data_IF_966023809991
#
_entry.id   IF_966023809991
#
_cell.length_a   1.000
_cell.length_b   1.000
_cell.length_c   1.000
_cell.angle_alpha   90.00
_cell.angle_beta   90.00
_cell.angle_gamma   90.00
#
_symmetry.space_group_name_H-M   'P 1'
#
loop_
_entity.id
_entity.type
_entity.pdbx_description
1 polymer ?
#
# COMPACT_ATOMS: atom_id res chain seq x y z
N UNK A 1 -27.36 13.31 -25.14
CA UNK A 1 -26.11 13.03 -24.83
C UNK A 1 -25.43 12.83 -23.52
N UNK A 2 -25.02 12.33 -22.62
CA UNK A 2 -24.88 12.41 -21.28
C UNK A 2 -23.99 12.95 -20.74
N UNK A 3 -23.02 14.07 -21.41
CA UNK A 3 -21.74 15.06 -21.17
C UNK A 3 -20.41 14.68 -20.12
N UNK A 4 -20.42 13.40 -20.27
CA UNK A 4 -19.49 12.99 -19.24
C UNK A 4 -17.76 13.24 -20.01
N UNK A 5 -17.48 14.24 -20.52
CA UNK A 5 -16.35 14.77 -21.09
C UNK A 5 -15.17 15.47 -20.11
N UNK A 6 -14.28 15.10 -20.56
CA UNK A 6 -12.97 15.69 -19.58
C UNK A 6 -12.35 17.26 -20.01
N UNK A 7 -12.39 17.94 -18.71
CA UNK A 7 -11.93 18.97 -19.38
C UNK A 7 -10.76 19.06 -19.62
N UNK A 8 -10.72 19.87 -20.91
CA UNK A 8 -8.83 19.84 -21.60
C UNK A 8 -7.92 20.23 -21.19
N UNK A 9 -8.10 21.26 -19.99
CA UNK A 9 -7.03 21.25 -18.88
C UNK A 9 -6.64 20.13 -18.09
N UNK A 10 -7.59 19.62 -17.53
CA UNK A 10 -7.28 18.15 -16.93
C UNK A 10 -6.74 16.95 -18.03
N UNK A 11 -6.79 17.11 -19.09
CA UNK A 11 -6.74 16.19 -20.11
C UNK A 11 -5.04 16.65 -20.16
N UNK A 12 -4.40 17.72 -20.43
CA UNK A 12 -3.38 18.22 -20.40
C UNK A 12 -2.33 17.73 -19.61
N UNK A 13 -2.88 18.21 -17.83
CA UNK A 13 -2.53 17.72 -16.83
C UNK A 13 -1.98 16.40 -16.95
N UNK A 14 -2.93 15.26 -17.33
CA UNK A 14 -2.72 13.90 -17.42
C UNK A 14 -1.81 13.49 -18.37
N UNK A 15 -1.23 14.27 -19.25
CA UNK A 15 -0.83 14.09 -20.54
C UNK A 15 0.45 14.98 -19.87
N UNK A 16 0.82 15.67 -19.66
CA UNK A 16 2.41 16.26 -18.87
C UNK A 16 2.96 15.18 -17.81
N UNK A 17 1.66 14.72 -16.75
CA UNK A 17 2.21 13.40 -15.84
C UNK A 17 2.78 12.02 -16.56
N UNK A 18 1.83 12.09 -17.80
CA UNK A 18 2.36 11.12 -18.58
C UNK A 18 3.43 10.54 -19.00
N UNK A 19 4.60 11.75 -19.51
CA UNK A 19 5.77 11.63 -19.82
C UNK A 19 7.21 11.48 -18.59
N UNK A 20 6.68 11.28 -17.13
CA UNK A 20 7.60 10.97 -16.36
C UNK A 20 7.36 9.10 -15.97
N UNK A 21 5.66 9.06 -16.70
CA UNK A 21 5.27 7.67 -16.23
C UNK A 21 6.26 6.29 -16.18
N UNK A 22 7.28 6.41 -16.56
CA UNK A 22 8.24 5.42 -16.79
C UNK A 22 9.08 5.49 -15.39
N UNK A 23 9.50 6.70 -15.58
CA UNK A 23 10.43 7.03 -14.19
C UNK A 23 9.90 6.18 -12.86
N UNK A 24 8.27 6.83 -12.31
CA UNK A 24 7.72 6.90 -11.58
C UNK A 24 7.18 5.63 -11.61
N UNK A 25 7.28 4.42 -12.43
CA UNK A 25 6.47 3.58 -12.02
C UNK A 25 8.12 2.28 -11.78
N UNK A 26 9.12 2.71 -12.60
CA UNK A 26 10.18 2.20 -11.90
C UNK A 26 10.47 1.99 -10.82
N UNK A 27 10.82 3.60 -10.30
CA UNK A 27 10.91 3.51 -8.64
C UNK A 27 10.04 2.76 -7.80
N UNK A 28 8.54 3.36 -7.96
CA UNK A 28 7.33 2.57 -7.27
C UNK A 28 7.61 1.37 -6.96
N UNK A 29 8.16 0.57 -8.66
CA UNK A 29 8.62 -0.92 -8.82
C UNK A 29 9.72 -1.42 -7.91
N UNK A 30 10.64 -0.96 -7.57
CA UNK A 30 12.13 -0.84 -7.04
C UNK A 30 11.41 -1.05 -5.16
N UNK A 31 10.97 0.44 -5.39
CA UNK A 31 10.00 0.42 -3.34
C UNK A 31 9.66 -0.96 -2.78
N UNK A 32 8.48 -1.18 -3.54
CA UNK A 32 7.75 -1.87 -3.51
C UNK A 32 7.98 -3.54 -2.54
N UNK A 33 8.54 -4.27 -3.12
CA UNK A 33 9.27 -5.59 -2.64
C UNK A 33 9.66 -5.22 -1.86
N UNK A 34 10.73 -3.98 -1.22
CA UNK A 34 11.58 -3.80 0.17
C UNK A 34 10.71 -4.02 1.16
N UNK A 35 9.57 -3.06 1.15
CA UNK A 35 8.02 -2.46 1.88
C UNK A 35 7.45 -3.91 2.03
N UNK A 36 7.15 -4.47 1.18
CA UNK A 36 6.35 -5.93 0.97
C UNK A 36 7.26 -6.90 2.18
N UNK A 37 8.47 -6.94 2.78
CA UNK A 37 9.74 -8.16 2.81
C UNK A 37 9.59 -7.47 4.15
N UNK A 38 9.76 -5.86 4.41
CA UNK A 38 9.53 -5.64 5.51
C UNK A 38 8.97 -5.67 6.89
N UNK A 39 7.66 -5.93 5.96
CA UNK A 39 6.31 -5.83 6.87
C UNK A 39 5.98 -7.09 6.76
N UNK A 40 6.38 -7.95 6.16
CA UNK A 40 6.12 -9.92 5.85
C UNK A 40 7.25 -10.11 7.11
N UNK A 41 8.15 -9.72 7.52
CA UNK A 41 9.05 -10.13 8.21
C UNK A 41 9.03 -9.46 9.61
N UNK A 42 8.10 -8.84 10.06
CA UNK A 42 7.69 -7.98 11.38
C UNK A 42 6.77 -9.16 12.13
N UNK A 43 7.06 -9.46 13.18
CA UNK A 43 5.60 -10.06 13.94
C UNK A 43 4.72 -9.58 14.49
N UNK A 44 4.55 -8.14 14.58
CA UNK A 44 3.42 -6.94 14.50
C UNK A 44 2.67 -6.86 13.77
N UNK A 45 2.92 -7.54 12.29
CA UNK A 45 2.19 -7.61 10.84
C UNK A 45 1.05 -8.90 10.92
N UNK A 46 0.18 -8.52 11.64
CA UNK A 46 -0.83 -9.88 11.19
C UNK A 46 -0.64 -10.15 9.53
N UNK A 47 -0.83 -9.72 8.61
CA UNK A 47 -1.12 -10.46 6.95
C UNK A 47 -0.34 -9.08 6.30
N UNK A 48 0.32 -9.70 4.67
CA UNK A 48 0.72 -8.84 3.88
C UNK A 48 -0.27 -9.78 2.75
N UNK A 49 -0.70 -8.99 1.71
CA UNK A 49 -1.41 -8.96 0.62
C UNK A 49 -0.62 -8.21 -0.40
N UNK A 50 0.53 -8.77 -0.83
CA UNK A 50 1.10 -8.20 -1.97
C UNK A 50 1.57 -9.07 -3.25
N UNK A 51 1.36 -9.03 -4.48
CA UNK A 51 1.72 -10.34 -5.39
C UNK A 51 2.87 -10.31 -5.67
N UNK A 52 3.97 -9.57 -4.92
CA UNK A 52 5.50 -10.00 -5.60
C UNK A 52 5.99 -10.51 -4.28
N UNK A 53 5.01 -10.92 -3.05
CA UNK A 53 5.87 -12.02 -1.99
C UNK A 53 5.38 -13.29 -2.82
N UNK A 54 6.16 -14.32 -2.27
CA UNK A 54 6.20 -15.74 -2.48
C UNK A 54 4.93 -16.10 -1.55
N UNK A 55 4.35 -15.74 -0.45
CA UNK A 55 3.48 -16.39 0.46
C UNK A 55 2.04 -15.76 -0.25
N UNK A 56 2.09 -14.89 -1.42
CA UNK A 56 0.45 -14.49 -2.17
C UNK A 56 0.19 -15.93 -2.74
N UNK A 57 -1.64 -16.14 -2.21
CA UNK A 57 -1.88 -17.15 -2.82
C UNK A 57 -1.80 -17.31 -4.77
N UNK A 58 -1.71 -16.39 -5.35
CA UNK A 58 -1.69 -16.02 -6.77
C UNK A 58 -0.02 -15.57 -7.36
N UNK A 59 1.17 -15.55 -6.22
CA UNK A 59 2.04 -15.16 -6.62
C UNK A 59 2.29 -15.72 -7.97
N UNK A 60 2.20 -16.95 -8.36
CA UNK A 60 2.72 -17.90 -9.40
C UNK A 60 2.32 -17.17 -10.95
N UNK A 61 0.89 -16.94 -10.92
CA UNK A 61 -0.20 -16.45 -11.51
C UNK A 61 0.35 -14.88 -11.97
N UNK A 62 0.88 -13.94 -11.07
CA UNK A 62 1.09 -12.75 -11.17
C UNK A 62 2.91 -12.48 -12.07
N UNK A 63 3.70 -13.94 -11.19
CA UNK A 63 4.96 -13.83 -12.23
C UNK A 63 4.81 -14.13 -13.78
N UNK A 64 3.43 -15.18 -13.84
CA UNK A 64 3.55 -15.38 -15.53
C UNK A 64 2.72 -14.20 -15.95
N UNK A 65 2.48 -13.40 -15.71
CA UNK A 65 1.56 -11.93 -16.18
C UNK A 65 2.30 -10.79 -16.09
N UNK A 66 3.25 -10.73 -15.39
CA UNK A 66 4.22 -9.48 -14.71
C UNK A 66 5.20 -9.51 -15.50
N UNK A 67 5.70 -11.15 -15.22
CA UNK A 67 7.20 -11.14 -14.96
C UNK A 67 8.18 -10.05 -14.61
N UNK A 68 9.45 -10.01 -15.43
CA UNK A 68 10.16 -8.92 -14.11
C UNK A 68 10.18 -7.62 -14.50
N UNK A 69 8.82 -7.39 -15.02
CA UNK A 69 8.18 -5.67 -14.93
C UNK A 69 7.88 -5.87 -13.61
N UNK A 70 7.84 -6.13 -12.46
CA UNK A 70 7.22 -5.87 -10.86
C UNK A 70 5.79 -6.02 -10.96
N UNK A 71 5.10 -5.96 -9.79
CA UNK A 71 4.37 -6.66 -9.43
C UNK A 71 3.58 -4.90 -8.84
N UNK A 72 3.17 -3.95 -9.58
CA UNK A 72 2.98 -2.98 -8.96
C UNK A 72 3.54 -2.35 -7.85
N UNK A 73 2.96 -0.95 -7.10
CA UNK A 73 3.14 -0.54 -5.72
C UNK A 73 2.01 -0.23 -4.67
N UNK A 74 1.06 -0.66 -5.12
CA UNK A 74 -0.37 -1.36 -4.17
C UNK A 74 -0.46 -2.33 -3.44
N UNK A 75 -0.25 -2.76 -2.08
CA UNK A 75 -0.34 -3.55 -0.86
C UNK A 75 -1.71 -2.99 -0.16
N UNK A 76 -2.06 -4.27 0.62
CA UNK A 76 -3.03 -4.45 1.76
C UNK A 76 -1.86 -4.99 2.64
N UNK A 77 -1.94 -4.43 3.58
CA UNK A 77 -1.45 -5.26 5.21
C UNK A 77 -2.42 -5.06 6.43
N UNK A 78 -2.30 -5.59 7.22
CA UNK A 78 -2.86 -5.33 8.40
C UNK A 78 -1.64 -5.51 10.12
N UNK A 79 -1.74 -4.46 10.74
CA UNK A 79 -1.13 -4.74 11.78
C UNK A 79 -1.77 -5.42 13.26
N UNK A 80 -1.16 -6.31 13.68
CA UNK A 80 -1.79 -7.48 15.21
C UNK A 80 -2.99 -6.18 15.81
N UNK A 81 -3.67 -6.80 16.09
CA UNK A 81 -4.73 -5.98 16.79
C UNK A 81 -6.11 -5.71 15.75
N UNK A 82 -6.88 -4.56 16.90
CA UNK A 82 -8.06 -4.55 15.96
C UNK A 82 -8.09 -2.77 15.56
N UNK A 83 -9.23 -2.52 14.65
CA UNK A 83 -9.53 -1.25 13.84
C UNK A 83 -8.77 -0.01 15.20
N UNK A 84 -8.86 -0.15 16.00
CA UNK A 84 -8.18 1.17 16.51
C UNK A 84 -6.77 0.87 16.91
N UNK A 85 -6.48 -0.01 16.85
CA UNK A 85 -5.02 -0.65 17.04
C UNK A 85 -4.12 0.05 15.66
N UNK A 86 -5.06 -0.21 14.80
CA UNK A 86 -4.33 0.03 13.49
C UNK A 86 -4.52 1.81 12.72
N UNK A 87 -5.82 2.63 13.33
CA UNK A 87 -5.68 3.50 13.32
C UNK A 87 -4.65 4.09 14.36
N UNK A 88 -4.24 3.58 15.54
CA UNK A 88 -2.97 4.49 16.42
C UNK A 88 -1.85 4.10 15.36
N UNK A 89 -1.61 2.76 15.17
CA UNK A 89 -0.13 3.04 14.16
C UNK A 89 -0.32 3.59 12.92
N UNK A 90 -1.43 3.73 12.06
CA UNK A 90 -1.66 5.26 11.20
C UNK A 90 -1.03 6.70 11.89
N UNK A 91 -2.05 7.01 12.85
CA UNK A 91 -1.54 8.18 13.17
C UNK A 91 -0.34 8.09 14.16
N UNK A 92 0.45 7.56 14.17
CA UNK A 92 2.18 7.75 14.74
C UNK A 92 2.89 7.59 13.43
N UNK A 93 2.52 7.49 12.09
CA UNK A 93 3.21 7.89 10.72
C UNK A 93 3.81 9.29 10.64
N UNK A 94 4.52 9.67 10.45
CA UNK A 94 5.48 11.16 10.08
C UNK A 94 5.97 11.15 8.69
N UNK A 95 5.88 9.96 7.75
CA UNK A 95 6.55 10.25 6.16
C UNK A 95 4.88 10.12 5.57
N UNK A 96 4.70 9.05 5.73
CA UNK A 96 3.62 8.21 5.06
C UNK A 96 2.11 8.67 4.98
N UNK A 97 1.28 9.27 4.21
CA UNK A 97 0.45 10.17 4.25
C UNK A 97 -0.67 9.36 4.94
N UNK A 98 -2.05 10.00 5.65
CA UNK A 98 -3.13 8.93 5.81
C UNK A 98 -4.52 10.23 4.83
N UNK A 99 -4.22 9.24 3.62
CA UNK A 99 -5.26 9.34 2.69
C UNK A 99 -5.92 9.00 1.81
N UNK A 100 -6.67 8.78 1.06
CA UNK A 100 -7.60 8.30 0.04
C UNK A 100 -6.76 9.00 -1.31
N UNK A 101 -7.43 7.96 -2.32
CA UNK A 101 -6.28 7.83 -3.79
C UNK A 101 -5.35 7.09 -3.91
N UNK A 102 -4.45 6.83 -4.86
CA UNK A 102 -3.23 6.26 -5.06
C UNK A 102 -2.68 6.56 -6.42
N UNK A 103 -1.43 5.92 -6.39
CA UNK A 103 -0.21 6.39 -7.43
C UNK A 103 0.08 7.59 -7.21
N UNK A 104 -0.06 8.69 -6.44
CA UNK A 104 0.87 9.48 -6.08
C UNK A 104 2.27 9.36 -6.06
N UNK A 105 2.83 10.67 -6.44
CA UNK A 105 4.68 10.75 -6.01
C UNK A 105 4.99 10.78 -4.48
N UNK A 106 3.79 10.54 -3.54
CA UNK A 106 3.63 10.72 -2.35
C UNK A 106 3.09 9.57 -1.90
N UNK A 107 3.63 8.48 -0.62
CA UNK A 107 3.23 7.61 0.03
C UNK A 107 1.57 7.62 1.08
N UNK A 108 0.62 7.08 0.16
CA UNK A 108 -0.61 7.29 0.75
C UNK A 108 -1.05 5.87 1.61
N UNK A 109 -1.83 6.05 2.72
CA UNK A 109 -2.32 5.22 3.45
C UNK A 109 -3.60 5.18 3.83
N UNK A 110 -4.69 4.29 3.94
CA UNK A 110 -5.85 4.49 3.87
C UNK A 110 -6.29 3.11 5.13
N UNK A 111 -6.71 3.20 6.46
CA UNK A 111 -7.64 2.17 7.18
C UNK A 111 -8.98 2.16 6.25
N UNK A 112 -9.19 0.62 6.44
CA UNK A 112 -10.55 0.00 5.50
C UNK A 112 -11.01 -1.30 6.99
N UNK A 113 -11.58 -0.99 7.79
CA UNK A 113 -12.06 -1.45 8.48
C UNK A 113 -12.88 -3.15 8.02
N UNK A 114 -12.81 -3.61 9.18
CA UNK A 114 -13.12 -5.68 8.74
C UNK A 114 -14.97 -5.02 8.25
N UNK A 115 -16.10 -4.33 8.18
CA UNK A 115 -17.12 -4.18 8.29
C UNK A 115 -17.67 -3.62 7.52
N UNK A 116 -19.24 -3.73 6.65
CA UNK A 116 -19.43 -3.14 5.81
C UNK A 116 -19.59 -4.18 4.43
N UNK A 117 -20.67 -3.57 3.42
CA UNK A 117 -21.48 -4.41 2.25
C UNK A 117 -20.23 -4.68 1.63
N UNK A 118 -19.58 -3.78 1.17
CA UNK A 118 -17.74 -4.54 0.24
C UNK A 118 -17.58 -5.58 1.25
N UNK A 119 -17.08 -5.76 2.35
CA UNK A 119 -16.36 -6.78 3.33
C UNK A 119 -17.15 -8.21 2.91
N UNK A 120 -18.28 -8.55 2.56
CA UNK A 120 -18.92 -9.44 2.59
C UNK A 120 -17.70 -10.22 1.06
N UNK A 121 -17.43 -9.90 0.60
CA UNK A 121 -16.44 -10.44 -0.50
C UNK A 121 -14.86 -10.71 -0.21
N UNK A 122 -14.98 -9.92 0.69
CA UNK A 122 -13.23 -9.98 0.92
C UNK A 122 -12.71 -11.75 1.75
N UNK A 123 -11.40 -11.77 1.72
CA UNK A 123 -10.74 -12.85 2.11
C UNK A 123 -10.92 -12.64 3.98
N UNK A 124 -10.67 -14.43 4.31
CA UNK A 124 -11.03 -14.06 5.96
C UNK A 124 -9.96 -13.32 7.16
N UNK A 125 -8.80 -12.93 6.43
CA UNK A 125 -8.11 -12.06 7.31
C UNK A 125 -8.73 -10.65 6.86
N UNK A 126 -9.08 -10.15 5.88
CA UNK A 126 -9.64 -8.57 5.50
C UNK A 126 -10.77 -8.98 6.25
N UNK A 127 -11.52 -9.80 6.42
CA UNK A 127 -12.65 -9.98 7.35
C UNK A 127 -12.22 -9.71 8.65
N UNK A 128 -11.33 -10.64 9.55
CA UNK A 128 -11.35 -10.73 10.89
C UNK A 128 -10.43 -9.12 11.07
N UNK A 129 -9.57 -8.73 10.50
CA UNK A 129 -8.76 -7.53 10.95
C UNK A 129 -9.05 -6.00 10.25
N UNK A 130 -9.26 -6.01 8.87
CA UNK A 130 -9.15 -5.37 8.12
C UNK A 130 -8.23 -5.26 7.44
N UNK A 131 -7.98 -3.99 6.89
CA UNK A 131 -6.83 -3.97 6.17
C UNK A 131 -6.50 -2.31 5.90
N UNK A 132 -4.88 -1.80 6.35
CA UNK A 132 -4.26 -0.45 5.72
C UNK A 132 -4.26 -0.62 4.19
N UNK A 133 -4.82 -0.07 3.50
CA UNK A 133 -4.29 0.35 1.60
C UNK A 133 -2.97 1.10 1.82
N UNK A 134 -2.15 0.39 1.36
CA UNK A 134 -0.63 1.15 1.13
C UNK A 134 -0.66 1.31 -0.36
N UNK A 135 -0.28 2.81 -1.32
CA UNK A 135 0.18 2.92 -2.07
C UNK A 135 1.34 3.84 -2.08
N UNK A 136 2.97 3.05 -2.31
CA UNK A 136 3.89 3.29 -2.09
C UNK A 136 4.11 4.52 -3.14
N UNK A 137 4.52 5.89 -2.90
CA UNK A 137 5.47 6.89 -3.62
C UNK A 137 6.38 6.64 -3.89
N UNK A 138 7.03 7.93 -4.21
CA UNK A 138 8.56 7.93 -5.05
C UNK A 138 9.61 8.20 -3.85
N UNK A 139 9.13 8.34 -2.60
CA UNK A 139 10.02 8.63 -1.59
C UNK A 139 11.41 7.66 -1.61
N UNK A 140 12.82 7.49 -0.74
CA UNK A 140 13.56 6.43 -0.28
C UNK A 140 13.04 5.31 0.32
N UNK A 141 13.43 4.38 -0.25
CA UNK A 141 12.47 2.97 0.67
C UNK A 141 13.38 2.68 1.63
N UNK A 142 14.08 3.32 2.48
CA UNK A 142 14.76 3.06 3.88
C UNK A 142 14.21 3.86 4.80
N UNK A 143 14.08 5.46 4.12
CA UNK A 143 12.89 6.26 4.60
C UNK A 143 11.53 6.32 5.00
N UNK A 144 11.22 5.04 3.91
CA UNK A 144 9.39 4.41 4.07
C UNK A 144 9.52 3.40 5.40
N UNK A 145 10.59 2.53 5.69
CA UNK A 145 10.60 1.50 6.19
C UNK A 145 10.85 2.42 7.77
N UNK A 146 11.68 3.20 7.88
CA UNK A 146 12.00 3.90 9.27
C UNK A 146 10.96 4.46 9.62
N UNK A 147 9.63 4.42 8.59
CA UNK A 147 8.49 5.36 9.07
C UNK A 147 7.60 4.81 10.10
N UNK A 148 7.48 3.51 8.72
CA UNK A 148 6.88 2.30 9.62
C UNK A 148 7.31 1.48 10.54
N UNK A 149 8.74 1.23 10.65
CA UNK A 149 8.97 1.07 12.07
C UNK A 149 8.78 1.48 13.54
N UNK A 150 9.05 3.27 13.20
CA UNK A 150 9.26 4.12 14.46
C UNK A 150 7.54 4.01 14.46
N UNK A 151 6.44 3.58 14.04
CA UNK A 151 5.27 3.70 13.84
C UNK A 151 4.47 2.64 14.15
N UNK A 152 5.12 1.43 14.11
CA UNK A 152 5.25 0.16 14.72
C UNK A 152 5.80 -0.05 16.42
N UNK A 153 6.81 0.55 16.53
CA UNK A 153 7.40 0.97 17.72
C UNK A 153 6.54 1.59 18.58
N UNK A 154 5.68 2.86 18.35
CA UNK A 154 5.41 3.98 19.27
C UNK A 154 4.42 2.98 19.61
N UNK A 155 3.56 1.76 18.65
CA UNK A 155 2.57 1.26 19.00
C UNK A 155 2.42 0.09 19.98
N UNK A 156 2.56 -0.47 19.42
CA UNK A 156 3.48 -2.16 20.38
C UNK A 156 4.43 -2.22 21.32
N UNK A 157 5.97 -0.96 21.27
CA UNK A 157 6.78 -1.18 21.81
C UNK A 157 7.77 -1.64 20.90
N UNK A 158 9.09 -1.48 21.33
CA UNK A 158 10.63 -1.57 20.46
C UNK A 158 10.14 -3.20 20.38
N UNK A 159 10.74 -3.49 19.15
CA UNK A 159 10.97 -5.34 18.84
C UNK A 159 12.27 -5.96 19.96
N UNK A 160 11.64 -6.90 20.42
CA UNK A 160 12.64 -7.91 21.19
C UNK A 160 13.41 -8.58 20.67
#
# INVERSE_FOLDING_TARGET
DVGGAISPFNAWLISRGSVTLPLRLAQHLATAPLVAEFLEADPRIAYVAYPGLASHPQHELAKRQFGDRGYGAMMAFAVEGDSDTQNRFVANLKLITSAVSLGHDESLIVHVGPNGPRVAAYPASFKKYGHLRFSIGLEDPADLIADLQAALDETFGPRA
#
